data_IF_721536871982
#
_entry.id   IF_721536871982
#
_cell.length_a   1.000
_cell.length_b   1.000
_cell.length_c   1.000
_cell.angle_alpha   90.00
_cell.angle_beta   90.00
_cell.angle_gamma   90.00
#
_symmetry.space_group_name_H-M   'P 1'
#
loop_
_entity.id
_entity.type
_entity.pdbx_description
1 polymer ?
#
# COMPACT_ATOMS: atom_id res chain seq x y z
N UNK A 1 -11.57 32.74 31.36
CA UNK A 1 -11.97 34.55 31.23
C UNK A 1 -11.30 34.48 30.09
N UNK A 2 -12.35 35.34 29.01
CA UNK A 2 -12.53 35.93 27.77
C UNK A 2 -12.22 37.61 27.98
N UNK A 3 -11.24 37.92 27.11
CA UNK A 3 -10.95 39.31 27.47
C UNK A 3 -11.43 39.86 26.08
N UNK A 4 -11.81 41.04 26.07
CA UNK A 4 -11.99 41.86 24.81
C UNK A 4 -10.87 42.75 24.19
N UNK A 5 -11.08 42.65 22.80
CA UNK A 5 -9.81 43.16 22.15
C UNK A 5 -10.97 44.37 21.02
N UNK A 6 -10.28 45.68 21.01
CA UNK A 6 -11.00 46.26 20.18
C UNK A 6 -10.57 47.33 19.21
N UNK A 7 -9.08 47.17 19.33
CA UNK A 7 -8.07 48.01 18.15
C UNK A 7 -7.52 47.05 17.05
N UNK A 8 -7.75 47.43 16.41
CA UNK A 8 -6.89 46.26 14.91
C UNK A 8 -5.38 46.57 14.98
N UNK A 9 -4.54 47.75 15.61
CA UNK A 9 -3.59 47.89 15.94
C UNK A 9 -2.55 46.68 17.28
N UNK A 10 -3.39 46.03 17.97
CA UNK A 10 -3.06 45.25 18.79
C UNK A 10 -2.65 44.05 18.57
N UNK A 11 -1.36 43.86 19.12
CA UNK A 11 0.14 43.04 18.62
C UNK A 11 -0.56 41.58 17.92
N UNK A 12 -1.48 40.88 18.49
CA UNK A 12 -1.91 39.51 18.71
C UNK A 12 -3.05 39.65 17.29
N UNK A 13 -3.94 41.18 17.10
CA UNK A 13 -4.92 40.74 16.00
C UNK A 13 -3.89 41.60 14.88
N UNK A 14 -2.51 41.69 15.01
CA UNK A 14 -1.66 42.06 13.29
C UNK A 14 -0.35 40.73 12.89
N UNK A 15 -0.49 39.98 14.53
CA UNK A 15 0.21 38.58 13.99
C UNK A 15 -1.00 37.53 12.99
N UNK A 16 -2.55 37.54 13.83
CA UNK A 16 -3.29 37.06 13.09
C UNK A 16 -3.58 37.01 12.15
N UNK A 17 -3.77 38.63 11.60
CA UNK A 17 -4.14 38.86 10.04
C UNK A 17 -2.52 38.72 9.18
N UNK A 18 -1.72 39.07 9.83
CA UNK A 18 -0.32 38.41 9.10
C UNK A 18 -0.41 37.01 8.48
N UNK A 19 -1.14 36.42 9.11
CA UNK A 19 -0.63 34.55 8.56
C UNK A 19 -2.47 35.01 8.01
N UNK A 20 -3.37 35.50 7.80
CA UNK A 20 -3.94 35.49 6.68
C UNK A 20 -2.96 35.41 5.17
N UNK A 21 -1.54 35.16 4.75
CA UNK A 21 -0.32 35.24 3.45
C UNK A 21 0.04 33.87 3.53
N UNK A 22 0.04 33.22 2.94
CA UNK A 22 0.83 31.76 2.78
C UNK A 22 2.11 32.20 3.48
N UNK A 23 2.95 33.39 2.78
CA UNK A 23 4.64 33.45 2.77
C UNK A 23 4.66 33.71 4.03
N UNK A 24 4.16 34.58 5.37
CA UNK A 24 3.87 34.66 6.54
C UNK A 24 3.43 33.44 7.41
N UNK A 25 2.70 32.41 7.04
CA UNK A 25 2.53 31.16 7.36
C UNK A 25 3.83 30.28 7.19
N UNK A 26 4.23 30.14 6.40
CA UNK A 26 5.72 29.39 6.18
C UNK A 26 6.73 29.84 6.86
N UNK A 27 6.87 31.08 6.45
CA UNK A 27 8.13 31.71 7.06
C UNK A 27 8.08 32.17 8.97
N UNK A 28 6.66 31.87 9.69
CA UNK A 28 6.69 31.85 11.13
C UNK A 28 6.21 30.60 11.43
N UNK A 29 6.33 29.71 10.80
CA UNK A 29 5.81 27.91 11.33
C UNK A 29 4.68 28.09 11.84
N UNK A 30 3.84 29.14 11.27
CA UNK A 30 2.44 29.27 12.12
C UNK A 30 1.10 29.09 11.23
N UNK A 31 -0.34 28.69 11.97
CA UNK A 31 -1.26 28.49 11.24
C UNK A 31 -2.24 29.25 11.50
N UNK A 32 -3.25 30.19 10.44
CA UNK A 32 -4.04 30.49 10.69
C UNK A 32 -5.65 29.85 10.87
N UNK A 33 -6.11 29.46 11.90
CA UNK A 33 -7.33 28.52 12.38
C UNK A 33 -8.62 29.15 11.75
N UNK A 34 -9.23 28.76 10.65
CA UNK A 34 -11.04 29.71 10.52
C UNK A 34 -11.87 28.76 11.01
N UNK A 35 -12.73 29.23 11.71
CA UNK A 35 -13.98 28.77 12.32
C UNK A 35 -13.58 27.90 12.94
N UNK A 36 -14.81 27.41 13.62
CA UNK A 36 -14.66 26.36 14.66
C UNK A 36 -13.88 25.04 14.39
N UNK A 37 -14.98 24.12 13.25
CA UNK A 37 -14.22 22.92 12.84
C UNK A 37 -12.88 23.02 12.76
N UNK A 38 -12.09 23.58 11.98
CA UNK A 38 -10.55 23.88 11.87
C UNK A 38 -9.92 23.97 13.31
N UNK A 39 -10.45 24.48 14.51
CA UNK A 39 -10.15 24.64 15.47
C UNK A 39 -10.11 23.41 16.70
N UNK A 40 -11.27 22.68 15.95
CA UNK A 40 -11.78 21.64 16.61
C UNK A 40 -10.56 20.47 16.33
N UNK A 41 -10.29 20.11 14.63
CA UNK A 41 -8.98 19.60 14.42
C UNK A 41 -7.74 19.51 14.21
N UNK A 42 -7.30 20.98 14.90
CA UNK A 42 -6.30 21.77 15.44
C UNK A 42 -5.89 20.42 16.54
N UNK A 43 -6.68 21.02 17.69
CA UNK A 43 -7.14 20.18 18.44
C UNK A 43 -7.00 19.08 19.29
N UNK A 44 -7.51 18.32 18.24
CA UNK A 44 -7.59 17.15 18.13
C UNK A 44 -6.33 16.46 16.95
N UNK A 45 -5.40 17.21 16.68
CA UNK A 45 -4.38 17.12 16.19
C UNK A 45 -2.91 17.27 16.93
N UNK A 46 -3.58 17.97 18.39
CA UNK A 46 -2.68 18.09 18.98
C UNK A 46 -1.73 19.03 18.85
N UNK A 47 -1.98 20.49 17.77
CA UNK A 47 -1.43 21.87 17.62
C UNK A 47 -1.68 22.48 19.07
N UNK A 48 -0.36 23.38 19.09
CA UNK A 48 -0.25 24.30 20.27
C UNK A 48 -0.99 25.34 19.85
N UNK A 49 -2.06 25.39 19.75
CA UNK A 49 -3.25 26.86 19.78
C UNK A 49 -2.63 27.93 20.74
N UNK A 50 -1.88 29.00 20.33
CA UNK A 50 -2.07 30.19 21.26
C UNK A 50 -2.74 31.10 21.45
N UNK A 51 -3.46 31.75 20.83
CA UNK A 51 -4.65 32.08 20.95
C UNK A 51 -5.90 32.06 20.07
N UNK A 52 -6.86 32.38 20.69
CA UNK A 52 -8.49 32.39 19.52
C UNK A 52 -9.27 34.02 19.84
N UNK A 53 -9.42 34.35 18.39
CA UNK A 53 -10.59 35.34 18.47
C UNK A 53 -11.93 34.84 18.23
N UNK A 54 -12.81 35.52 18.88
CA UNK A 54 -14.27 35.07 18.39
C UNK A 54 -15.10 36.64 18.69
N UNK A 55 -15.85 36.23 17.61
CA UNK A 55 -17.18 37.42 17.13
C UNK A 55 -17.54 37.69 18.30
N UNK A 56 -18.06 38.85 18.49
CA UNK A 56 -18.89 39.44 19.92
C UNK A 56 -20.11 38.77 19.52
N UNK A 57 -20.74 38.21 18.83
CA UNK A 57 -22.05 38.00 18.22
C UNK A 57 -21.87 36.37 18.96
N UNK A 58 -21.06 35.54 19.35
CA UNK A 58 -20.70 33.75 19.31
C UNK A 58 -20.97 33.55 20.29
N UNK A 59 -21.38 32.52 20.97
CA UNK A 59 -21.89 32.16 22.59
C UNK A 59 -20.57 31.34 23.15
N UNK A 60 -19.89 32.04 23.88
CA UNK A 60 -18.20 31.88 24.67
C UNK A 60 -18.12 29.92 24.90
N UNK A 61 -19.31 29.72 24.93
CA UNK A 61 -19.51 28.18 25.96
C UNK A 61 -18.72 27.47 24.78
N UNK A 62 -19.19 27.64 23.45
CA UNK A 62 -18.83 26.54 22.20
C UNK A 62 -17.17 26.06 22.60
N UNK A 63 -16.51 27.76 23.29
CA UNK A 63 -15.28 27.83 23.30
C UNK A 63 -14.47 27.02 24.57
N UNK A 64 -15.20 26.70 25.30
CA UNK A 64 -14.69 26.41 26.74
C UNK A 64 -13.83 25.40 26.87
N UNK A 65 -14.16 24.28 25.48
CA UNK A 65 -13.09 23.24 25.32
C UNK A 65 -11.46 23.24 25.37
N UNK A 66 -11.37 25.08 24.57
CA UNK A 66 -10.38 25.32 24.32
C UNK A 66 -9.26 25.55 25.65
N UNK A 67 -8.17 25.20 26.22
CA UNK A 67 -7.18 26.01 26.79
C UNK A 67 -7.06 27.21 26.49
N UNK A 68 -6.00 27.58 25.37
CA UNK A 68 -5.72 28.51 25.29
C UNK A 68 -6.66 30.01 25.48
N UNK A 69 -5.65 31.30 25.49
CA UNK A 69 -6.43 32.56 25.95
C UNK A 69 -7.31 32.96 24.61
N UNK A 70 -8.39 33.65 24.78
CA UNK A 70 -9.88 34.13 24.17
C UNK A 70 -10.11 34.95 24.26
N UNK A 71 -10.16 35.85 22.91
CA UNK A 71 -10.67 37.66 22.96
C UNK A 71 -11.44 37.60 22.22
N UNK A 72 -12.71 38.55 22.37
CA UNK A 72 -14.04 38.67 21.75
C UNK A 72 -13.20 39.85 21.27
N UNK A 73 -14.14 39.94 20.21
CA UNK A 73 -13.89 40.97 18.95
C UNK A 73 -14.92 41.59 18.25
N UNK A 74 -14.89 42.40 17.29
CA UNK A 74 -15.51 42.96 16.60
C UNK A 74 -16.20 42.37 15.18
N UNK A 75 -16.70 41.70 14.38
CA UNK A 75 -16.66 41.44 13.12
C UNK A 75 -16.14 42.49 11.87
N UNK A 76 -15.65 43.31 12.19
CA UNK A 76 -15.16 43.98 11.56
C UNK A 76 -13.27 43.82 11.58
N UNK A 77 -13.10 43.68 13.31
CA UNK A 77 -11.90 43.44 13.20
C UNK A 77 -11.61 41.44 12.21
N UNK A 78 -12.76 40.90 12.58
CA UNK A 78 -12.21 39.44 11.93
C UNK A 78 -12.08 39.17 10.44
N UNK A 79 -13.36 40.22 9.95
CA UNK A 79 -12.77 40.34 8.72
C UNK A 79 -11.67 40.78 8.22
N UNK A 80 -10.71 41.48 8.71
CA UNK A 80 -9.85 42.02 8.59
C UNK A 80 -8.44 41.53 8.86
N UNK A 81 -8.74 40.33 9.82
CA UNK A 81 -7.75 39.45 10.20
C UNK A 81 -7.79 38.17 9.39
N UNK A 82 -8.92 37.89 8.40
CA UNK A 82 -9.30 37.22 7.69
C UNK A 82 -9.14 37.61 5.86
N UNK A 83 -8.32 38.45 5.81
CA UNK A 83 -9.01 39.39 4.63
C UNK A 83 -10.10 38.85 3.69
N UNK A 84 -11.31 38.82 4.28
CA UNK A 84 -12.41 38.37 3.50
C UNK A 84 -13.29 39.15 3.94
N UNK A 85 -14.43 39.31 2.53
CA UNK A 85 -15.50 40.40 2.57
C UNK A 85 -16.61 39.62 3.49
N UNK A 86 -16.52 37.97 4.36
CA UNK A 86 -17.95 37.42 4.59
C UNK A 86 -17.04 37.18 6.32
N UNK A 87 -18.18 37.07 7.23
CA UNK A 87 -17.94 36.62 8.21
C UNK A 87 -17.04 35.72 8.64
N UNK A 88 -16.02 35.36 9.29
CA UNK A 88 -15.69 34.55 10.04
C UNK A 88 -15.86 34.53 11.88
N UNK A 89 -17.07 33.63 12.11
CA UNK A 89 -17.02 33.42 13.66
C UNK A 89 -15.70 33.63 14.31
N UNK A 90 -14.72 33.37 14.29
CA UNK A 90 -13.64 32.71 15.21
C UNK A 90 -12.53 32.05 14.47
N UNK A 91 -11.48 32.88 14.84
CA UNK A 91 -10.11 32.68 14.44
C UNK A 91 -9.14 32.05 15.37
N UNK A 92 -8.38 31.22 15.07
CA UNK A 92 -7.11 30.71 15.63
C UNK A 92 -5.84 31.02 15.20
N UNK A 93 -5.06 31.12 16.25
CA UNK A 93 -3.11 30.96 16.08
C UNK A 93 -3.09 29.72 16.83
N UNK A 94 -1.76 28.73 15.92
CA UNK A 94 -1.85 27.70 16.09
C UNK A 94 -0.09 27.49 15.23
N UNK A 95 0.86 26.91 16.36
CA UNK A 95 2.30 26.41 15.43
C UNK A 95 2.04 25.40 14.96
N UNK A 96 2.80 25.75 13.65
CA UNK A 96 3.21 24.37 12.96
C UNK A 96 4.06 23.50 13.23
N UNK A 97 4.03 22.19 13.14
CA UNK A 97 4.87 21.16 13.60
C UNK A 97 4.99 20.44 12.40
N UNK A 98 6.60 20.07 12.30
CA UNK A 98 7.44 19.29 11.05
C UNK A 98 8.21 18.30 12.11
N UNK A 99 7.41 17.07 11.62
CA UNK A 99 8.50 15.60 11.78
C UNK A 99 9.35 14.78 11.00
N UNK A 100 9.42 13.82 11.23
CA UNK A 100 10.56 12.97 10.68
C UNK A 100 10.38 12.35 9.57
N UNK A 101 10.90 12.48 8.46
CA UNK A 101 10.53 11.47 7.34
C UNK A 101 11.21 10.16 7.31
N UNK A 102 10.18 9.13 8.22
CA UNK A 102 10.69 8.02 7.88
C UNK A 102 9.11 7.09 7.61
N UNK A 103 8.90 7.25 6.41
CA UNK A 103 8.00 6.10 5.67
C UNK A 103 8.39 5.57 4.64
N UNK A 104 7.71 4.34 4.70
CA UNK A 104 8.01 3.44 3.23
C UNK A 104 7.16 3.49 2.19
N UNK A 105 5.95 4.36 2.32
CA UNK A 105 5.44 5.45 1.08
C UNK A 105 5.35 6.67 1.36
N UNK A 106 5.59 7.66 -0.38
CA UNK A 106 5.77 8.42 0.21
C UNK A 106 4.62 8.84 -1.23
N UNK A 107 4.27 10.88 -1.01
CA UNK A 107 4.07 10.97 -2.41
C UNK A 107 4.34 12.39 -2.79
N UNK A 108 5.02 12.75 -3.95
CA UNK A 108 5.46 13.57 -4.50
C UNK A 108 4.49 13.77 -5.67
N UNK A 109 4.10 15.19 -5.23
CA UNK A 109 3.23 16.32 -5.88
C UNK A 109 4.05 17.12 -6.57
N UNK A 110 4.64 16.28 -8.11
CA UNK A 110 4.71 17.44 -9.07
C UNK A 110 4.01 18.79 -9.85
N UNK A 111 4.51 19.34 -8.90
CA UNK A 111 3.93 20.89 -9.78
C UNK A 111 2.47 21.08 -9.72
N UNK A 112 1.74 20.20 -8.57
CA UNK A 112 -0.01 20.22 -8.46
C UNK A 112 -0.25 21.68 -7.69
N UNK A 113 -1.07 22.53 -8.08
CA UNK A 113 -1.39 23.51 -7.85
C UNK A 113 -2.55 23.57 -7.00
N UNK A 114 -3.71 23.01 -7.58
CA UNK A 114 -5.18 23.31 -6.76
C UNK A 114 -4.72 22.61 -4.88
N UNK A 115 -4.96 23.81 -4.55
CA UNK A 115 -4.72 23.35 -2.89
C UNK A 115 -6.53 22.71 -2.70
N UNK A 116 -7.32 22.43 -3.58
CA UNK A 116 -8.76 21.32 -2.99
C UNK A 116 -7.89 20.06 -3.11
N UNK A 117 -7.46 20.04 -4.16
CA UNK A 117 -6.49 17.59 -4.93
C UNK A 117 -5.44 18.36 -3.92
N UNK A 118 -4.65 19.09 -3.26
CA UNK A 118 -3.62 19.14 -2.39
C UNK A 118 -4.66 18.41 -1.28
N UNK A 119 -5.67 19.19 -0.58
CA UNK A 119 -6.31 18.42 0.53
C UNK A 119 -6.88 17.17 0.76
N UNK A 120 -7.53 16.71 -0.48
CA UNK A 120 -7.72 14.99 -1.20
C UNK A 120 -7.19 14.51 -1.18
N UNK A 121 -5.95 14.68 -1.37
CA UNK A 121 -4.44 13.63 -1.84
C UNK A 121 -3.97 13.52 -0.72
N UNK A 122 -3.88 14.52 0.65
CA UNK A 122 -3.60 14.50 1.96
C UNK A 122 -4.53 13.47 2.51
N UNK A 123 -5.58 13.59 2.52
CA UNK A 123 -7.20 13.06 3.27
C UNK A 123 -6.92 11.67 2.85
N UNK A 124 -6.41 11.24 1.78
CA UNK A 124 -6.93 9.78 1.01
C UNK A 124 -5.59 9.40 1.62
N UNK A 125 -4.31 9.88 1.17
CA UNK A 125 -3.36 9.26 1.81
C UNK A 125 -2.77 9.16 3.47
N UNK A 126 -3.69 9.99 4.39
CA UNK A 126 -3.46 9.86 5.65
C UNK A 126 -4.48 8.62 6.19
N UNK A 127 -5.36 8.35 5.41
CA UNK A 127 -6.13 7.55 5.74
C UNK A 127 -5.18 5.44 5.28
N UNK A 128 -4.22 6.11 4.54
CA UNK A 128 -3.39 4.85 3.90
C UNK A 128 -2.31 5.09 4.12
N UNK A 129 -2.49 5.36 5.75
CA UNK A 129 -1.01 5.56 6.65
C UNK A 129 0.42 6.35 5.99
N UNK A 130 -0.09 7.08 5.38
CA UNK A 130 1.53 8.14 4.26
C UNK A 130 1.36 9.12 4.62
N UNK A 131 2.64 9.39 5.49
CA UNK A 131 2.62 10.78 6.03
C UNK A 131 3.34 11.62 5.74
N UNK A 132 4.12 11.41 4.59
CA UNK A 132 5.26 12.27 4.06
C UNK A 132 4.99 13.00 2.54
N UNK A 133 4.70 13.65 2.54
CA UNK A 133 4.06 14.62 1.04
C UNK A 133 5.97 15.24 0.66
N UNK A 134 5.97 15.16 -0.45
CA UNK A 134 7.10 16.34 -1.33
C UNK A 134 6.29 16.53 -2.60
N UNK A 135 6.55 18.57 -2.65
CA UNK A 135 6.47 18.78 -3.33
C UNK A 135 7.34 19.67 -4.35
N UNK A 136 7.17 19.77 -5.35
CA UNK A 136 8.04 20.88 -6.51
C UNK A 136 7.84 21.96 -6.54
N UNK A 137 6.02 22.76 -6.29
CA UNK A 137 5.34 23.69 -6.49
C UNK A 137 6.06 24.77 -5.07
N UNK A 138 6.45 25.80 -5.99
CA UNK A 138 7.11 26.79 -5.19
C UNK A 138 6.13 27.73 -4.05
N UNK A 139 4.69 27.23 -4.49
CA UNK A 139 3.58 28.10 -3.69
C UNK A 139 2.82 27.11 -2.82
N UNK A 140 3.79 26.00 -2.30
CA UNK A 140 2.92 24.72 -1.62
C UNK A 140 2.64 25.43 -0.12
N UNK A 141 1.50 25.30 0.12
CA UNK A 141 1.11 25.71 1.23
C UNK A 141 0.24 25.04 2.01
N UNK A 142 0.47 24.08 2.74
CA UNK A 142 -0.49 22.85 3.09
C UNK A 142 -1.77 23.23 4.30
N UNK A 143 -1.21 24.51 4.70
CA UNK A 143 -2.30 25.41 5.58
C UNK A 143 -2.91 26.04 5.09
N UNK A 144 -3.20 26.16 3.46
CA UNK A 144 -4.20 26.45 2.65
C UNK A 144 -5.30 26.35 3.21
N UNK A 145 -6.10 27.71 3.44
CA UNK A 145 -7.52 27.50 3.72
C UNK A 145 -8.14 26.43 3.32
N UNK A 146 -8.40 25.92 1.76
CA UNK A 146 -9.03 25.32 0.89
C UNK A 146 -8.24 23.57 1.03
N UNK A 147 -6.96 24.01 1.40
CA UNK A 147 -6.59 22.54 1.98
C UNK A 147 -6.60 21.90 3.52
N UNK A 148 -7.19 22.94 3.97
CA UNK A 148 -7.16 22.07 5.38
C UNK A 148 -8.51 22.01 5.48
N UNK A 149 -9.50 22.37 4.56
CA UNK A 149 -10.90 22.39 4.58
C UNK A 149 -11.38 20.70 3.60
N UNK A 150 -10.63 20.53 2.44
CA UNK A 150 -10.87 19.48 1.86
C UNK A 150 -9.75 18.60 2.27
N UNK A 151 -8.86 18.65 3.13
CA UNK A 151 -8.35 17.54 3.66
C UNK A 151 -8.91 17.03 5.32
N UNK A 152 -10.07 17.84 5.67
CA UNK A 152 -10.56 18.26 6.74
C UNK A 152 -10.38 17.76 7.85
N UNK A 153 -8.64 18.71 7.84
CA UNK A 153 -7.66 19.00 9.23
C UNK A 153 -6.71 17.59 9.37
N UNK A 154 -6.55 16.85 8.29
CA UNK A 154 -5.66 15.77 8.11
C UNK A 154 -3.99 16.59 7.53
N UNK A 155 -4.86 17.54 7.08
CA UNK A 155 -2.84 18.29 7.13
C UNK A 155 -2.59 18.77 7.97
N UNK A 156 -2.94 18.62 9.25
CA UNK A 156 -1.89 18.77 10.72
C UNK A 156 -1.54 17.81 11.28
N UNK A 157 -1.94 16.63 10.61
CA UNK A 157 -1.07 15.36 10.81
C UNK A 157 -0.03 14.71 10.32
N UNK A 158 0.35 15.32 9.01
CA UNK A 158 1.54 15.38 7.93
C UNK A 158 2.16 15.95 7.94
N UNK A 159 3.63 15.23 7.06
CA UNK A 159 4.96 16.03 6.94
C UNK A 159 5.28 16.68 5.55
N UNK A 160 5.67 17.55 5.54
CA UNK A 160 6.03 18.22 4.15
C UNK A 160 7.54 18.66 3.89
N UNK A 161 7.92 18.64 2.29
CA UNK A 161 9.06 18.77 2.11
C UNK A 161 9.18 19.48 0.99
N UNK A 162 9.55 20.48 0.30
CA UNK A 162 9.58 21.58 -0.65
C UNK A 162 10.84 20.85 -1.38
N UNK A 163 11.17 20.92 -2.90
CA UNK A 163 12.19 20.78 -3.81
C UNK A 163 12.12 22.14 -4.36
N UNK A 164 12.99 22.68 -5.23
CA UNK A 164 13.43 23.34 -6.06
C UNK A 164 12.75 22.73 -7.34
N UNK A 165 12.53 21.51 -7.50
CA UNK A 165 12.67 21.02 -9.31
C UNK A 165 12.51 19.41 -8.63
N UNK A 166 11.66 18.59 -9.75
CA UNK A 166 11.54 17.45 -9.19
C UNK A 166 12.83 16.27 -9.79
N UNK A 167 13.92 17.22 -10.88
CA UNK A 167 14.75 16.00 -10.73
C UNK A 167 15.61 16.12 -9.17
N UNK A 168 15.79 17.38 -8.28
CA UNK A 168 16.19 17.10 -7.00
C UNK A 168 15.41 16.14 -6.49
N UNK A 169 14.03 16.24 -5.92
CA UNK A 169 13.39 15.49 -5.40
C UNK A 169 13.19 14.27 -5.78
N UNK A 170 13.56 13.15 -7.06
CA UNK A 170 13.61 12.27 -7.71
C UNK A 170 15.18 11.65 -6.87
N UNK A 171 15.82 12.37 -7.36
CA UNK A 171 17.15 11.88 -7.12
C UNK A 171 17.85 11.59 -5.16
N UNK A 172 17.31 12.42 -4.83
CA UNK A 172 16.78 12.22 -3.21
C UNK A 172 16.10 11.26 -2.54
N UNK A 173 15.28 11.21 -3.19
CA UNK A 173 14.37 9.81 -3.01
C UNK A 173 15.34 8.65 -3.71
N UNK A 174 15.72 8.10 -4.85
CA UNK A 174 16.65 7.35 -5.24
C UNK A 174 17.74 6.63 -4.41
N UNK A 175 18.55 7.75 -3.96
CA UNK A 175 19.48 7.70 -2.89
C UNK A 175 18.92 7.11 -1.94
N UNK A 176 17.92 7.88 -1.08
CA UNK A 176 17.08 7.23 -0.11
C UNK A 176 16.64 5.72 -0.26
N UNK A 177 16.95 5.03 -1.40
CA UNK A 177 16.33 3.60 -2.04
C UNK A 177 14.86 3.79 -2.49
N UNK A 178 14.14 4.67 -2.62
CA UNK A 178 13.07 4.45 -3.06
C UNK A 178 12.80 4.28 -4.15
N UNK A 179 11.22 3.17 -4.85
CA UNK A 179 11.17 3.26 -6.05
C UNK A 179 10.23 4.48 -6.93
N UNK A 180 10.51 5.10 -7.53
CA UNK A 180 9.99 5.82 -7.98
C UNK A 180 8.81 5.26 -9.47
N UNK A 181 7.65 5.39 -8.90
CA UNK A 181 6.26 5.32 -9.44
C UNK A 181 5.51 6.22 -9.85
N UNK A 182 5.69 6.67 -11.09
CA UNK A 182 4.64 8.11 -11.82
C UNK A 182 3.60 8.00 -12.55
N UNK A 183 2.65 8.27 -12.34
CA UNK A 183 1.39 8.33 -12.78
C UNK A 183 1.45 9.22 -14.08
N UNK A 184 0.87 8.14 -15.58
CA UNK A 184 0.37 8.93 -16.41
C UNK A 184 -0.62 8.29 -17.20
N UNK A 185 -1.71 9.26 -18.22
CA UNK A 185 -2.22 8.46 -18.78
C UNK A 185 -1.72 8.16 -19.93
N UNK A 186 -0.56 8.66 -20.00
CA UNK A 186 -0.44 7.76 -21.35
C UNK A 186 1.61 7.06 -20.64
N UNK A 187 1.33 6.72 -19.68
CA UNK A 187 2.19 5.66 -19.35
C UNK A 187 1.92 4.32 -20.06
N UNK A 188 3.29 3.83 -20.35
CA UNK A 188 3.71 2.70 -20.99
C UNK A 188 3.06 1.18 -20.36
N UNK A 189 2.68 1.17 -19.11
CA UNK A 189 2.70 -0.04 -18.51
C UNK A 189 1.47 0.55 -17.66
N UNK A 190 0.68 -0.88 -17.75
CA UNK A 190 -1.04 -0.63 -16.59
C UNK A 190 -0.43 -0.99 -14.95
N UNK A 191 -0.90 -0.17 -14.33
CA UNK A 191 -0.60 -0.43 -12.55
C UNK A 191 -0.75 -1.28 -12.29
N UNK A 192 -1.83 -2.30 -12.84
CA UNK A 192 -2.87 -3.18 -12.22
C UNK A 192 -1.17 -4.15 -12.46
N UNK A 193 -0.64 -4.27 -13.44
CA UNK A 193 0.84 -5.32 -13.83
C UNK A 193 1.82 -4.56 -13.27
N UNK A 194 1.54 -3.62 -12.43
CA UNK A 194 3.22 -3.21 -12.28
C UNK A 194 3.48 -4.26 -10.87
N UNK A 195 5.40 -5.11 -11.26
CA UNK A 195 5.62 -5.69 -10.14
C UNK A 195 6.52 -4.79 -9.12
N UNK A 196 6.21 -5.20 -8.21
CA UNK A 196 6.87 -3.92 -6.72
C UNK A 196 7.99 -4.75 -6.26
N UNK A 197 9.07 -3.84 -6.00
CA UNK A 197 10.28 -4.34 -5.77
C UNK A 197 10.87 -4.85 -4.06
N UNK A 198 9.67 -4.46 -3.41
CA UNK A 198 9.96 -4.73 -2.03
C UNK A 198 10.91 -3.27 -1.27
N UNK A 199 10.65 -2.37 -2.32
CA UNK A 199 11.61 -1.08 -2.15
C UNK A 199 10.68 -0.18 -1.45
N UNK A 200 11.17 1.14 -0.75
CA UNK A 200 9.97 2.52 -0.24
C UNK A 200 9.67 2.22 -1.58
N UNK A 201 7.96 3.17 -1.63
CA UNK A 201 7.64 3.79 -3.21
C UNK A 201 7.35 5.25 -2.84
N UNK A 202 7.78 6.13 -3.82
CA UNK A 202 7.50 7.74 -3.97
C UNK A 202 6.72 7.73 -5.33
N UNK A 203 5.63 7.48 -4.97
CA UNK A 203 4.25 7.68 -5.93
C UNK A 203 4.49 9.31 -6.44
N UNK A 204 4.97 9.53 -7.34
CA UNK A 204 4.57 10.64 -8.37
C UNK A 204 3.26 10.85 -8.82
N UNK A 205 2.56 12.09 -9.05
CA UNK A 205 1.78 12.48 -9.69
C UNK A 205 1.91 13.56 -10.16
N UNK A 206 1.13 14.11 -11.49
CA UNK A 206 1.83 15.58 -12.28
C UNK A 206 0.58 16.70 -12.06
N UNK A 207 1.12 17.69 -12.43
CA UNK A 207 0.14 18.78 -12.51
C UNK A 207 -0.76 18.56 -12.91
N UNK A 208 -2.31 18.84 -12.87
CA UNK A 208 -3.29 19.11 -13.52
C UNK A 208 -3.68 19.35 -15.35
N UNK A 209 -3.00 20.19 -15.77
CA UNK A 209 -2.57 20.49 -17.20
C UNK A 209 -1.41 19.79 -17.53
N UNK A 210 -0.23 19.74 -17.20
CA UNK A 210 0.78 19.29 -18.05
C UNK A 210 1.03 18.28 -17.76
N UNK A 211 0.62 17.39 -16.44
CA UNK A 211 0.94 16.29 -16.08
C UNK A 211 2.59 16.13 -15.13
N UNK A 212 2.85 15.10 -15.26
CA UNK A 212 4.43 14.94 -14.70
C UNK A 212 5.44 15.59 -15.85
N UNK A 213 6.32 16.49 -14.89
CA UNK A 213 7.70 16.85 -15.59
C UNK A 213 8.56 15.61 -16.71
N UNK A 214 9.18 16.69 -17.26
CA UNK A 214 10.49 15.91 -17.94
C UNK A 214 10.84 14.85 -16.94
N UNK A 215 11.99 15.81 -16.36
CA UNK A 215 12.75 15.41 -15.27
C UNK A 215 12.22 14.03 -14.51
N UNK A 216 10.96 14.04 -14.27
CA UNK A 216 9.92 12.67 -13.75
C UNK A 216 10.00 11.72 -14.68
N UNK A 217 9.88 12.23 -15.96
CA UNK A 217 9.87 11.09 -17.11
C UNK A 217 11.22 9.73 -17.15
N UNK A 218 12.30 11.00 -17.16
CA UNK A 218 13.67 10.68 -17.59
C UNK A 218 13.95 9.76 -16.25
N UNK A 219 13.73 10.45 -15.20
CA UNK A 219 14.05 9.21 -13.96
C UNK A 219 13.25 8.02 -13.57
N UNK A 220 11.75 7.80 -13.39
CA UNK A 220 10.83 7.11 -12.56
C UNK A 220 11.01 5.84 -12.83
N UNK A 221 11.24 5.30 -12.44
CA UNK A 221 11.90 3.56 -12.84
C UNK A 221 10.48 3.07 -13.51
N UNK A 222 9.30 3.37 -13.25
CA UNK A 222 7.97 2.87 -13.58
C UNK A 222 6.92 4.13 -14.24
N UNK A 223 6.53 4.16 -14.91
CA UNK A 223 5.65 5.21 -15.64
C UNK A 223 4.55 4.73 -15.46
N UNK A 224 3.42 4.54 -15.05
CA UNK A 224 2.14 3.64 -14.91
C UNK A 224 0.62 4.43 -15.68
N UNK A 225 -0.25 3.90 -16.00
CA UNK A 225 -1.51 4.13 -16.37
C UNK A 225 -2.41 4.03 -15.75
N UNK A 226 -3.43 4.29 -15.22
CA UNK A 226 -4.80 3.26 -14.64
C UNK A 226 -5.85 3.42 -15.89
N UNK A 227 -5.89 2.35 -16.38
CA UNK A 227 -6.46 1.70 -17.32
C UNK A 227 -8.41 2.95 -17.68
N UNK A 228 -8.94 3.29 -18.40
CA UNK A 228 -10.01 3.81 -18.67
C UNK A 228 -10.97 3.62 -19.90
N UNK A 229 -11.99 3.51 -19.99
CA UNK A 229 -12.88 2.54 -20.82
C UNK A 229 -13.38 3.54 -21.81
N UNK A 230 -13.05 4.74 -21.70
CA UNK A 230 -13.76 5.75 -22.13
C UNK A 230 -12.79 7.11 -22.74
N UNK A 231 -13.29 7.64 -23.95
CA UNK A 231 -12.67 8.95 -24.44
C UNK A 231 -11.84 9.82 -23.24
N UNK A 232 -12.21 9.93 -22.07
CA UNK A 232 -11.32 10.74 -20.73
C UNK A 232 -10.45 10.58 -21.37
N UNK A 233 -9.55 11.88 -21.48
CA UNK A 233 -8.30 12.24 -21.56
C UNK A 233 -7.79 11.80 -20.21
N UNK A 234 -8.05 12.51 -18.59
CA UNK A 234 -7.52 12.10 -17.53
C UNK A 234 -8.52 12.40 -15.97
N UNK A 235 -8.23 11.48 -15.69
CA UNK A 235 -8.74 11.57 -13.84
C UNK A 235 -8.90 13.35 -13.41
N UNK A 236 -9.23 13.44 -12.73
CA UNK A 236 -9.29 14.21 -11.75
C UNK A 236 -8.16 13.82 -10.94
N UNK A 237 -7.11 15.00 -10.60
CA UNK A 237 -5.27 14.48 -9.73
C UNK A 237 -5.67 13.64 -8.69
N UNK A 238 -6.68 13.89 -7.46
CA UNK A 238 -6.98 13.48 -6.28
C UNK A 238 -7.86 11.93 -6.74
N UNK A 239 -8.34 11.82 -7.52
CA UNK A 239 -9.22 10.41 -8.25
C UNK A 239 -7.77 9.64 -8.52
N UNK A 240 -7.32 9.97 -9.33
CA UNK A 240 -6.21 9.90 -9.51
C UNK A 240 -5.16 9.01 -8.89
N UNK A 241 -4.44 9.96 -7.98
CA UNK A 241 -4.40 9.52 -6.87
C UNK A 241 -4.60 8.38 -5.88
N UNK A 242 -5.99 8.12 -5.37
CA UNK A 242 -6.35 8.03 -4.50
C UNK A 242 -6.36 6.48 -5.60
N UNK A 243 -7.16 5.87 -6.44
CA UNK A 243 -6.98 4.98 -6.88
C UNK A 243 -5.43 4.02 -6.81
N UNK A 244 -4.42 5.21 -7.13
CA UNK A 244 -2.99 4.69 -7.36
C UNK A 244 -2.60 4.21 -5.75
N UNK A 245 -2.93 4.60 -4.94
CA UNK A 245 -2.80 4.87 -3.22
C UNK A 245 -3.19 3.38 -3.16
N UNK A 246 -4.43 3.42 -3.46
CA UNK A 246 -5.22 2.03 -2.80
C UNK A 246 -5.13 0.96 -3.66
N UNK A 247 -4.67 0.71 -5.18
CA UNK A 247 -3.47 -0.81 -5.51
C UNK A 247 -2.54 -0.57 -5.12
N UNK A 248 -2.11 0.56 -5.37
CA UNK A 248 -0.25 -0.16 -4.37
C UNK A 248 -0.46 -0.75 -3.13
N UNK A 249 -1.06 -0.04 -2.22
CA UNK A 249 -1.20 -0.48 -1.16
C UNK A 249 -1.77 -1.97 -1.04
N UNK A 250 -2.62 -2.15 -1.75
CA UNK A 250 -3.32 -3.84 -2.12
C UNK A 250 -2.27 -4.52 -2.33
N UNK A 251 -1.40 -4.31 -3.22
CA UNK A 251 -0.67 -4.89 -4.02
C UNK A 251 1.11 -5.24 -2.73
N UNK A 252 1.23 -3.68 -1.77
CA UNK A 252 1.92 -4.00 -0.80
C UNK A 252 1.56 -5.25 0.13
N UNK A 253 0.33 -4.83 0.49
CA UNK A 253 -0.48 -5.77 1.20
C UNK A 253 -0.02 -7.20 0.98
N UNK A 254 -0.59 -7.74 -0.07
CA UNK A 254 -0.82 -8.61 -1.12
C UNK A 254 0.55 -9.44 -1.02
N UNK A 255 1.90 -8.72 -1.29
CA UNK A 255 3.46 -9.03 -0.91
C UNK A 255 3.74 -9.64 0.40
N UNK A 256 3.36 -8.18 0.72
CA UNK A 256 3.47 -8.51 2.61
C UNK A 256 3.14 -9.80 3.17
N UNK A 257 1.37 -10.42 2.26
CA UNK A 257 1.05 -12.00 2.94
C UNK A 257 1.25 -12.58 2.16
N UNK A 258 1.88 -12.32 0.59
CA UNK A 258 2.74 -13.70 -0.20
C UNK A 258 4.05 -13.80 0.89
N UNK A 259 4.75 -12.95 1.34
CA UNK A 259 5.92 -13.13 1.96
C UNK A 259 5.53 -13.71 3.33
N UNK A 260 4.54 -13.48 3.78
CA UNK A 260 4.13 -14.07 5.81
C UNK A 260 3.53 -15.11 5.06
N UNK A 261 3.00 -15.61 3.95
CA UNK A 261 2.34 -16.56 3.79
C UNK A 261 4.24 -17.48 3.67
N UNK A 262 4.46 -16.92 2.49
CA UNK A 262 6.03 -17.59 2.37
C UNK A 262 6.65 -18.22 3.43
N UNK A 263 7.27 -17.37 4.36
CA UNK A 263 7.54 -16.93 5.57
C UNK A 263 7.10 -17.53 6.88
N UNK A 264 5.72 -18.09 6.87
CA UNK A 264 5.42 -18.42 8.36
C UNK A 264 3.81 -19.89 7.33
N UNK A 265 3.59 -19.67 5.80
CA UNK A 265 2.99 -20.95 5.26
C UNK A 265 4.36 -21.37 4.45
N UNK A 266 5.44 -20.87 3.91
CA UNK A 266 6.35 -21.38 3.43
C UNK A 266 7.58 -21.64 4.38
N UNK A 267 7.15 -20.98 5.62
CA UNK A 267 7.62 -22.19 6.67
C UNK A 267 6.99 -22.83 8.05
N UNK A 268 5.81 -23.11 7.62
CA UNK A 268 4.31 -23.57 8.45
C UNK A 268 3.76 -24.69 7.45
N UNK A 269 3.64 -24.55 6.23
CA UNK A 269 3.78 -25.31 4.75
C UNK A 269 4.98 -25.66 4.33
N UNK A 270 6.03 -24.94 4.28
CA UNK A 270 7.06 -25.62 4.41
C UNK A 270 7.25 -26.72 5.72
N UNK A 271 6.57 -26.02 7.18
CA UNK A 271 6.65 -27.24 7.99
C UNK A 271 5.78 -28.50 8.20
N UNK A 272 4.49 -27.87 7.45
CA UNK A 272 3.19 -28.74 7.00
C UNK A 272 3.49 -29.25 5.96
N UNK A 273 4.14 -28.95 4.96
CA UNK A 273 4.41 -29.99 4.35
C UNK A 273 5.82 -30.45 4.24
N UNK A 274 6.78 -29.95 5.05
CA UNK A 274 7.77 -30.47 5.53
C UNK A 274 7.65 -31.45 6.41
N UNK A 275 6.23 -31.43 7.78
CA UNK A 275 5.84 -32.29 8.22
C UNK A 275 4.87 -33.51 8.33
N UNK A 276 4.38 -33.46 6.89
CA UNK A 276 3.43 -34.09 6.06
C UNK A 276 4.28 -35.07 5.27
N UNK A 277 5.89 -34.24 4.62
CA UNK A 277 6.92 -35.45 4.47
C UNK A 277 7.80 -35.56 5.43
N UNK A 278 7.92 -35.57 6.40
CA UNK A 278 8.18 -36.15 7.27
C UNK A 278 7.97 -36.86 8.34
N UNK A 279 6.26 -36.57 8.34
CA UNK A 279 5.32 -38.04 8.97
C UNK A 279 5.46 -39.06 7.45
N UNK A 280 5.01 -38.76 6.38
CA UNK A 280 5.37 -39.42 4.94
C UNK A 280 6.98 -39.92 4.97
N UNK A 281 8.06 -39.78 5.27
CA UNK A 281 9.00 -40.23 5.47
C UNK A 281 9.71 -40.83 6.85
N UNK A 282 8.76 -40.70 7.67
CA UNK A 282 8.93 -41.35 9.03
C UNK A 282 8.03 -43.05 8.77
N UNK A 283 7.21 -42.47 8.52
CA UNK A 283 6.14 -43.64 7.93
C UNK A 283 6.47 -44.63 6.84
N UNK A 284 7.48 -43.93 6.00
CA UNK A 284 7.95 -44.64 4.34
C UNK A 284 9.29 -45.57 5.22
N UNK A 285 10.00 -44.77 6.13
CA UNK A 285 11.37 -45.47 6.91
C UNK A 285 10.72 -46.50 7.78
N UNK A 286 9.90 -46.61 8.10
CA UNK A 286 9.27 -46.97 9.27
C UNK A 286 8.92 -48.73 8.30
N UNK A 287 8.31 -48.46 7.14
CA UNK A 287 7.84 -49.21 6.49
C UNK A 287 8.63 -50.57 5.56
N UNK A 288 10.09 -49.95 5.81
CA UNK A 288 11.09 -50.77 4.68
C UNK A 288 10.68 -50.90 3.29
N UNK A 289 9.37 -50.25 2.92
CA UNK A 289 8.99 -50.68 1.47
C UNK A 289 10.35 -49.69 0.75
N UNK A 290 10.82 -48.97 0.83
CA UNK A 290 11.43 -47.93 -0.34
C UNK A 290 12.34 -46.89 0.16
N UNK A 291 13.42 -46.52 -0.58
CA UNK A 291 14.32 -45.55 0.48
C UNK A 291 14.54 -44.08 -0.37
N UNK A 292 12.87 -43.89 -0.99
CA UNK A 292 12.50 -42.88 -1.73
C UNK A 292 12.29 -41.62 -0.70
N UNK A 293 12.46 -40.54 -1.17
CA UNK A 293 12.01 -39.52 -0.54
C UNK A 293 10.68 -38.97 -0.15
N UNK A 294 9.77 -38.25 0.57
CA UNK A 294 8.43 -37.78 0.11
C UNK A 294 8.37 -37.00 -0.51
N UNK A 295 9.57 -36.03 -1.14
CA UNK A 295 9.54 -35.53 -2.46
C UNK A 295 9.28 -36.26 -3.51
N UNK A 296 10.19 -37.89 -3.48
CA UNK A 296 9.84 -38.11 -4.98
C UNK A 296 8.54 -39.07 -5.28
N UNK A 297 8.25 -39.37 -3.74
CA UNK A 297 6.95 -39.89 -3.73
C UNK A 297 5.91 -39.08 -4.14
N UNK A 298 5.44 -38.05 -3.65
CA UNK A 298 4.93 -37.09 -4.01
C UNK A 298 4.68 -36.40 -5.78
N UNK A 299 6.06 -36.92 -6.59
CA UNK A 299 6.42 -36.53 -7.53
C UNK A 299 5.70 -37.89 -8.07
N UNK A 300 6.06 -39.08 -7.45
CA UNK A 300 5.49 -40.25 -8.80
C UNK A 300 3.61 -40.14 -8.82
N UNK A 301 3.18 -39.58 -7.65
CA UNK A 301 1.44 -39.52 -7.56
C UNK A 301 1.07 -38.51 -8.54
N UNK A 302 1.90 -37.29 -8.71
CA UNK A 302 1.71 -36.29 -9.58
C UNK A 302 1.53 -36.67 -11.22
N UNK A 303 2.67 -37.41 -11.63
CA UNK A 303 2.93 -38.01 -12.74
C UNK A 303 2.46 -38.73 -12.90
N UNK A 304 1.85 -40.14 -12.25
CA UNK A 304 0.71 -40.75 -12.34
C UNK A 304 -0.85 -39.91 -12.81
N UNK A 305 -0.91 -38.90 -12.58
CA UNK A 305 -2.37 -38.21 -12.63
C UNK A 305 -2.27 -37.68 -14.16
N UNK A 306 -1.07 -36.66 -14.38
CA UNK A 306 -1.04 -35.91 -15.31
C UNK A 306 -0.14 -36.62 -16.73
N UNK A 307 0.11 -38.13 -16.46
CA UNK A 307 0.62 -38.88 -17.80
C UNK A 307 2.23 -38.93 -17.98
N UNK A 308 2.13 -37.66 -17.98
CA UNK A 308 3.88 -37.34 -18.42
C UNK A 308 4.32 -35.40 -18.02
N UNK A 309 5.24 -35.04 -17.58
CA UNK A 309 6.15 -34.19 -17.13
C UNK A 309 7.54 -34.02 -17.78
N UNK A 310 7.65 -32.72 -18.56
CA UNK A 310 8.63 -32.35 -18.83
C UNK A 310 9.55 -31.77 -17.32
N UNK A 311 11.07 -31.38 -17.78
CA UNK A 311 11.90 -30.71 -16.88
C UNK A 311 11.61 -29.86 -16.62
N UNK A 312 11.46 -28.53 -16.86
CA UNK A 312 10.83 -27.03 -16.62
C UNK A 312 9.40 -27.01 -15.90
N UNK A 313 8.67 -27.80 -16.32
CA UNK A 313 7.37 -28.78 -15.47
C UNK A 313 7.83 -28.90 -13.95
N UNK A 314 8.56 -29.91 -13.72
CA UNK A 314 9.22 -30.21 -12.66
C UNK A 314 10.16 -29.17 -11.71
N UNK A 315 10.94 -29.11 -12.55
CA UNK A 315 11.70 -27.39 -11.80
C UNK A 315 11.05 -26.50 -11.24
N UNK A 316 9.67 -25.68 -12.26
CA UNK A 316 8.62 -25.18 -11.84
C UNK A 316 7.74 -25.69 -10.63
N UNK A 317 7.29 -27.15 -10.73
CA UNK A 317 6.25 -27.05 -9.69
C UNK A 317 6.98 -27.67 -8.13
N UNK A 318 8.42 -28.26 -8.37
CA UNK A 318 8.42 -29.06 -7.03
C UNK A 318 10.03 -28.02 -7.02
N UNK A 319 10.47 -26.95 -7.60
CA UNK A 319 11.38 -26.20 -6.89
C UNK A 319 12.90 -26.94 -7.34
N UNK A 320 13.02 -27.97 -8.07
CA UNK A 320 14.56 -28.22 -7.96
C UNK A 320 15.17 -27.71 -9.51
N UNK A 321 16.31 -26.81 -9.12
CA UNK A 321 16.74 -26.72 -10.60
C UNK A 321 18.07 -27.01 -10.52
N UNK A 322 18.57 -27.19 -11.98
CA UNK A 322 19.86 -27.52 -11.95
C UNK A 322 20.56 -28.80 -11.78
N UNK A 323 21.51 -28.59 -11.04
CA UNK A 323 22.19 -29.80 -10.42
C UNK A 323 21.45 -30.82 -9.53
N UNK A 324 20.43 -29.76 -8.65
CA UNK A 324 19.50 -30.37 -7.66
C UNK A 324 18.04 -30.92 -8.43
N UNK A 325 18.04 -30.69 -9.59
CA UNK A 325 16.67 -31.58 -10.56
C UNK A 325 17.17 -33.20 -11.20
N UNK A 326 18.47 -32.75 -11.05
CA UNK A 326 19.54 -34.56 -11.19
C UNK A 326 19.59 -34.72 -10.08
N UNK A 327 19.86 -34.61 -8.71
CA UNK A 327 20.15 -35.39 -7.84
C UNK A 327 18.68 -36.19 -7.85
N UNK A 328 17.67 -35.03 -7.20
CA UNK A 328 16.34 -35.68 -7.52
C UNK A 328 15.58 -36.54 -8.55
N UNK A 329 15.97 -36.38 -9.80
CA UNK A 329 15.30 -37.36 -10.76
C UNK A 329 15.91 -38.20 -10.76
N UNK A 330 17.31 -38.68 -10.43
CA UNK A 330 18.34 -39.68 -10.87
C UNK A 330 17.85 -41.32 -10.12
N UNK A 331 17.90 -41.17 -8.97
CA UNK A 331 16.64 -41.96 -8.03
C UNK A 331 15.87 -42.67 -8.73
N UNK A 332 15.10 -42.12 -9.15
CA UNK A 332 13.87 -42.87 -9.97
C UNK A 332 13.86 -43.33 -10.76
N UNK A 333 14.70 -42.43 -11.86
CA UNK A 333 15.39 -43.28 -13.55
C UNK A 333 16.08 -44.34 -13.26
N UNK A 334 16.96 -44.63 -11.98
CA UNK A 334 17.74 -45.93 -11.97
C UNK A 334 17.23 -46.77 -10.89
N UNK A 335 15.62 -46.62 -10.60
CA UNK A 335 15.04 -47.23 -9.78
C UNK A 335 13.95 -48.10 -10.97
N UNK A 336 14.04 -47.65 -12.25
CA UNK A 336 12.99 -47.87 -13.14
C UNK A 336 11.35 -47.43 -13.06
N UNK A 337 11.55 -46.59 -12.03
CA UNK A 337 10.47 -45.93 -11.45
C UNK A 337 9.51 -45.30 -12.57
N UNK A 338 10.29 -44.24 -12.85
CA UNK A 338 9.88 -43.76 -14.24
C UNK A 338 10.83 -43.44 -15.65
N UNK A 339 10.39 -43.69 -16.79
CA UNK A 339 11.51 -43.46 -18.23
C UNK A 339 11.22 -41.89 -18.33
N UNK A 340 12.49 -42.01 -19.38
CA UNK A 340 13.14 -40.73 -19.62
C UNK A 340 13.20 -39.54 -18.93
N UNK A 341 14.27 -39.13 -18.61
CA UNK A 341 15.02 -38.67 -17.79
C UNK A 341 15.01 -36.77 -17.25
N UNK A 342 14.70 -35.92 -18.85
CA UNK A 342 14.26 -34.92 -18.66
C UNK A 342 13.29 -34.50 -19.73
N UNK A 343 12.37 -34.84 -20.93
CA UNK A 343 11.78 -34.31 -21.68
C UNK A 343 10.37 -34.68 -21.27
N UNK A 344 10.13 -36.08 -21.24
CA UNK A 344 8.80 -36.82 -21.52
C UNK A 344 8.72 -37.48 -20.06
N UNK A 345 8.81 -37.35 -18.75
CA UNK A 345 9.00 -37.99 -17.89
C UNK A 345 8.10 -38.63 -17.59
N UNK A 346 7.88 -40.19 -17.54
CA UNK A 346 6.24 -41.18 -17.28
C UNK A 346 7.30 -42.06 -16.03
N UNK A 347 5.70 -42.07 -15.59
CA UNK A 347 5.65 -43.04 -14.82
C UNK A 347 5.13 -44.46 -15.32
N UNK A 348 6.69 -45.65 -14.68
CA UNK A 348 6.33 -46.78 -15.03
C UNK A 348 5.57 -47.73 -14.17
N UNK A 349 5.42 -48.62 -15.36
CA UNK A 349 4.30 -49.46 -13.81
C UNK A 349 4.86 -50.31 -12.81
N UNK A 350 6.12 -50.51 -12.72
CA UNK A 350 7.33 -50.36 -11.15
C UNK A 350 6.73 -49.37 -10.53
N UNK A 351 6.71 -47.98 -11.30
CA UNK A 351 6.81 -46.78 -10.15
C UNK A 351 4.69 -46.92 -9.39
N UNK A 352 3.73 -47.40 -10.64
CA UNK A 352 2.47 -47.63 -10.01
C UNK A 352 2.15 -48.70 -8.69
N UNK A 353 3.30 -49.75 -9.44
CA UNK A 353 3.02 -50.61 -8.29
C UNK A 353 3.15 -50.07 -7.28
N UNK A 354 4.82 -49.70 -6.77
CA UNK A 354 4.49 -49.27 -5.78
C UNK A 354 3.85 -47.81 -4.71
N UNK A 355 3.38 -47.09 -5.73
CA UNK A 355 2.23 -45.92 -5.85
C UNK A 355 1.21 -47.02 -4.98
N UNK A 356 0.80 -48.06 -5.53
CA UNK A 356 0.05 -48.95 -5.07
C UNK A 356 0.17 -48.99 -3.88
N UNK A 357 1.27 -49.97 -3.31
CA UNK A 357 1.89 -50.56 -1.65
C UNK A 357 2.22 -48.95 -0.98
N UNK A 358 1.96 -48.21 -0.98
CA UNK A 358 2.50 -46.85 -0.75
C UNK A 358 0.84 -46.33 0.02
N UNK A 359 -0.14 -46.65 -1.04
CA UNK A 359 -1.65 -46.42 -1.18
C UNK A 359 -2.23 -45.85 0.64
N UNK A 360 -2.09 -47.41 1.39
CA UNK A 360 -2.90 -47.88 2.58
C UNK A 360 -1.85 -46.57 3.66
N UNK A 361 -0.41 -46.14 3.45
CA UNK A 361 -0.24 -45.59 4.26
C UNK A 361 -0.33 -43.54 3.81
N UNK A 362 -0.79 -43.50 2.70
CA UNK A 362 -0.85 -42.26 2.56
C UNK A 362 -2.16 -41.94 2.82
N UNK A 363 -3.34 -42.79 2.80
CA UNK A 363 -4.50 -42.82 3.49
C UNK A 363 -4.78 -42.70 5.04
N UNK A 364 -3.87 -43.48 5.81
CA UNK A 364 -3.74 -43.39 7.14
C UNK A 364 -2.87 -41.77 7.30
N UNK A 365 -2.28 -41.50 7.15
CA UNK A 365 -1.27 -39.81 6.90
C UNK A 365 -2.34 -38.74 7.04
N UNK A 366 -3.33 -38.77 5.72
CA UNK A 366 -4.13 -37.93 5.66
C UNK A 366 -5.45 -38.54 6.52
N UNK A 367 -5.93 -39.17 7.05
CA UNK A 367 -6.72 -39.46 8.01
C UNK A 367 -5.95 -38.50 9.47
N UNK A 368 -5.20 -39.23 9.85
CA UNK A 368 -4.36 -38.20 10.63
C UNK A 368 -4.48 -36.69 10.53
N UNK A 369 -4.20 -36.46 9.55
CA UNK A 369 -4.23 -34.76 9.57
C UNK A 369 -5.54 -34.21 9.10
N UNK A 370 -6.51 -34.93 9.33
CA UNK A 370 -7.84 -34.40 9.49
C UNK A 370 -8.56 -35.52 10.20
N UNK A 371 -8.11 -35.48 11.40
CA UNK A 371 -8.30 -36.14 12.54
C UNK A 371 -9.53 -34.95 13.26
N UNK A 372 -8.13 -33.60 12.95
CA UNK A 372 -9.29 -32.43 14.28
C UNK A 372 -10.54 -31.28 13.33
N UNK A 373 -10.71 -32.13 12.13
CA UNK A 373 -11.47 -31.22 11.02
C UNK A 373 -12.80 -32.05 11.46
N UNK A 374 -14.01 -30.99 11.69
CA UNK A 374 -15.55 -31.48 11.47
C UNK A 374 -16.36 -32.04 9.91
N UNK A 375 -16.89 -33.08 9.69
CA UNK A 375 -17.02 -33.36 8.29
C UNK A 375 -17.99 -32.50 7.98
N UNK A 376 -18.31 -31.48 8.31
CA UNK A 376 -18.53 -30.17 7.35
C UNK A 376 -17.72 -28.99 6.65
N UNK A 377 -16.57 -28.99 7.43
CA UNK A 377 -14.69 -28.18 6.89
C UNK A 377 -14.41 -29.27 6.39
N UNK A 378 -14.47 -30.72 6.55
CA UNK A 378 -13.74 -31.60 5.11
C UNK A 378 -14.78 -31.19 3.72
N UNK A 379 -15.90 -31.45 4.02
CA UNK A 379 -16.78 -31.23 2.45
C UNK A 379 -16.55 -29.49 1.86
N UNK A 380 -16.81 -28.53 2.90
CA UNK A 380 -16.05 -27.28 2.52
C UNK A 380 -14.69 -27.18 1.88
N UNK A 381 -14.12 -27.86 2.24
CA UNK A 381 -13.06 -27.79 1.72
C UNK A 381 -12.59 -28.33 0.31
N UNK A 382 -12.88 -29.62 0.34
CA UNK A 382 -13.18 -30.36 -1.33
C UNK A 382 -14.02 -29.38 -2.11
N UNK A 383 -15.00 -29.01 -2.15
CA UNK A 383 -15.86 -27.99 -2.82
C UNK A 383 -15.21 -26.54 -2.91
N UNK A 384 -14.19 -25.84 -2.36
CA UNK A 384 -13.54 -24.69 -2.61
C UNK A 384 -11.96 -25.01 -4.05
N UNK A 385 -11.72 -26.50 -3.47
CA UNK A 385 -10.80 -27.19 -4.47
C UNK A 385 -11.01 -27.14 -5.72
N UNK A 386 -12.47 -28.25 -5.75
CA UNK A 386 -13.09 -28.06 -6.96
C UNK A 386 -13.37 -26.64 -7.65
N UNK A 387 -14.29 -26.28 -7.03
CA UNK A 387 -14.04 -25.03 -7.14
C UNK A 387 -12.92 -24.19 -8.55
N UNK A 388 -11.79 -24.00 -7.86
CA UNK A 388 -10.81 -23.45 -8.25
C UNK A 388 -10.16 -24.09 -9.75
N UNK A 389 -9.93 -25.64 -9.27
CA UNK A 389 -9.66 -26.49 -10.53
C UNK A 389 -11.06 -26.17 -11.83
N UNK A 390 -11.86 -26.16 -11.34
CA UNK A 390 -12.81 -25.74 -12.54
C UNK A 390 -12.50 -24.58 -13.14
N UNK A 391 -12.28 -23.02 -12.67
CA UNK A 391 -11.96 -22.07 -13.11
C UNK A 391 -10.74 -21.87 -14.09
N UNK A 392 -9.57 -23.10 -13.58
CA UNK A 392 -8.66 -23.31 -14.08
C UNK A 392 -8.51 -23.80 -15.68
N UNK A 393 -9.61 -24.75 -15.43
CA UNK A 393 -10.06 -25.73 -16.74
C UNK A 393 -11.02 -24.60 -17.96
N UNK A 394 -11.82 -23.80 -17.49
CA UNK A 394 -12.48 -22.58 -18.46
C UNK A 394 -11.55 -21.64 -18.90
N UNK A 395 -10.49 -21.57 -18.11
CA UNK A 395 -9.08 -20.35 -19.03
C UNK A 395 -8.67 -20.96 -19.63
N UNK A 396 -8.20 -22.43 -19.84
CA UNK A 396 -7.76 -23.30 -20.55
C UNK A 396 -8.19 -23.11 -22.06
N UNK A 397 -9.57 -23.92 -22.02
CA UNK A 397 -10.26 -23.88 -23.06
C UNK A 397 -10.63 -22.17 -24.15
N UNK A 398 -10.28 -21.07 -23.38
CA UNK A 398 -10.39 -19.55 -24.12
C UNK A 398 -9.13 -19.73 -24.92
N UNK A 399 -8.10 -20.62 -24.80
CA UNK A 399 -6.83 -20.46 -25.34
C UNK A 399 -6.22 -21.63 -26.44
N UNK A 400 -7.05 -22.47 -26.51
CA UNK A 400 -7.42 -23.63 -28.21
C UNK A 400 -8.54 -23.10 -28.90
#
# INVERSE_FOLDING_TARGET
MIKKIEKLKNPLVQEARELSKSKNRIKDNKIQLRGLEQLNWAKDSGLNIKSIFISKNENPDKYKRFSPPKYQTSNGILKKITETNYLIPCVGVAESTSNYFNDNFVLLLDDVKDHGNIGTIIRTGKAYGINNYITTNKDFDPFFPKTIDASRGTAFKVNYKSYENAKKAVSDLKKNGYQIVATSPHGKSLQSMLNLNKKPIALVVGNESTGISNDVIEQADHIVQIPMYTEVESLNVGVATGISIYELRLKEALLMLSEKILDTIGREINVSSQLIKKAFNIKISESKITNLTGDQIIFLMVLKRESQMNKEQVEKQFGYYNDRFKEFITPLYIGELIKNKYEEIEITKKGEELLAKLWPIIEKVENIILKGFTQEEKQRLNEYLDRIKNNCLQIMKYQA
#
